data_IF_431902768059
#
_entry.id   IF_431902768059
#
_cell.length_a   1.000
_cell.length_b   1.000
_cell.length_c   1.000
_cell.angle_alpha   90.00
_cell.angle_beta   90.00
_cell.angle_gamma   90.00
#
_symmetry.space_group_name_H-M   'P 1'
#
loop_
_entity.id
_entity.type
_entity.pdbx_description
1 polymer ?
#
# COMPACT_ATOMS: atom_id res chain seq x y z
N UNK A 1 2.40 -6.64 5.94
CA UNK A 1 2.40 -7.94 6.39
C UNK A 1 1.04 -7.81 6.21
N UNK A 2 0.07 -9.52 5.87
CA UNK A 2 -1.40 -9.72 6.24
C UNK A 2 -1.77 -8.97 7.30
N UNK A 3 -2.98 -8.52 7.31
CA UNK A 3 -3.91 -7.59 7.76
C UNK A 3 -3.34 -6.47 8.73
N UNK A 4 -2.29 -5.63 8.10
CA UNK A 4 -1.92 -4.05 8.52
C UNK A 4 -2.52 -3.26 8.34
N UNK A 5 -4.01 -3.44 7.68
CA UNK A 5 -5.06 -2.60 7.47
C UNK A 5 -5.06 -1.67 6.06
N UNK A 6 -4.03 -2.53 5.27
CA UNK A 6 -3.83 -2.05 3.71
C UNK A 6 -5.17 -1.60 3.03
N UNK A 7 -6.51 -2.38 2.94
CA UNK A 7 -7.77 -1.94 2.45
C UNK A 7 -8.09 -0.92 2.70
N UNK A 8 -8.30 -0.72 4.22
CA UNK A 8 -8.66 0.43 5.17
C UNK A 8 -7.97 1.66 4.50
N UNK A 9 -6.80 1.40 4.45
CA UNK A 9 -5.69 2.80 4.20
C UNK A 9 -6.25 3.12 2.97
N UNK A 10 -5.83 1.98 2.28
CA UNK A 10 -6.50 2.35 0.70
C UNK A 10 -7.98 3.07 0.31
N UNK A 11 -8.90 2.34 0.91
CA UNK A 11 -10.26 2.88 1.10
C UNK A 11 -10.33 4.45 1.38
N UNK A 12 -9.92 4.58 2.61
CA UNK A 12 -9.54 6.08 3.33
C UNK A 12 -8.88 6.92 1.82
N UNK A 13 -7.71 6.60 1.33
CA UNK A 13 -7.15 7.89 0.53
C UNK A 13 -7.93 7.52 -0.81
N UNK A 14 -8.33 6.68 -1.64
CA UNK A 14 -9.46 6.78 -2.76
C UNK A 14 -10.52 7.62 -2.43
N UNK A 15 -10.96 7.56 -0.85
CA UNK A 15 -12.25 8.50 -1.06
C UNK A 15 -12.26 9.98 -0.38
N UNK A 16 -10.97 9.87 0.00
CA UNK A 16 -10.25 11.22 0.66
C UNK A 16 -9.61 11.78 -0.76
N UNK A 17 -9.02 11.45 -1.06
CA UNK A 17 -8.52 12.01 -2.78
C UNK A 17 -9.83 12.62 -3.74
N UNK A 18 -11.20 11.26 -3.87
CA UNK A 18 -11.82 11.59 -4.77
C UNK A 18 -12.93 13.26 -4.17
N UNK A 19 -12.79 13.30 -3.07
CA UNK A 19 -13.77 14.01 -2.42
C UNK A 19 -13.09 15.60 -2.62
N UNK A 20 -11.92 15.47 -2.90
CA UNK A 20 -11.13 16.98 -3.32
C UNK A 20 -11.06 17.23 -4.56
N UNK A 21 -12.04 15.99 -5.59
CA UNK A 21 -11.92 16.33 -6.74
C UNK A 21 -10.27 15.81 -7.76
N UNK A 22 -9.83 15.01 -6.85
CA UNK A 22 -8.69 14.02 -7.95
C UNK A 22 -9.50 12.81 -8.05
N UNK A 23 -9.09 12.80 -9.56
CA UNK A 23 -9.09 11.16 -10.37
C UNK A 23 -8.55 10.34 -10.26
N UNK A 24 -8.55 9.68 -9.05
CA UNK A 24 -7.96 8.36 -8.88
C UNK A 24 -8.38 7.13 -9.37
N UNK A 25 -7.02 6.59 -9.88
CA UNK A 25 -7.59 5.13 -10.37
C UNK A 25 -7.32 4.10 -9.67
N UNK A 26 -7.79 3.64 -9.35
CA UNK A 26 -8.01 2.13 -8.08
C UNK A 26 -7.53 0.89 -8.85
N UNK A 27 -6.59 -0.04 -8.38
CA UNK A 27 -6.05 -1.28 -8.87
C UNK A 27 -5.88 -2.56 -7.76
N UNK A 28 -6.07 -3.19 -7.75
CA UNK A 28 -5.73 -4.36 -7.05
C UNK A 28 -4.90 -5.45 -7.67
N UNK A 29 -3.24 -6.17 -7.01
CA UNK A 29 -2.99 -6.93 -7.23
C UNK A 29 -3.68 -8.62 -6.99
N UNK A 30 -3.48 -9.21 -7.88
CA UNK A 30 -4.23 -10.61 -8.12
C UNK A 30 -5.62 -10.73 -8.50
N UNK A 31 -5.84 -11.89 -8.26
CA UNK A 31 -7.49 -11.69 -8.72
C UNK A 31 -8.23 -11.77 -7.26
N UNK A 32 -8.98 -10.59 -7.12
CA UNK A 32 -9.54 -10.66 -6.04
C UNK A 32 -10.77 -10.03 -6.28
N UNK A 33 -11.79 -9.82 -6.35
CA UNK A 33 -13.13 -9.11 -6.47
C UNK A 33 -14.04 -8.98 -5.51
N UNK A 34 -13.05 -9.01 -4.25
CA UNK A 34 -14.33 -8.47 -2.80
C UNK A 34 -13.60 -6.87 -2.73
N UNK A 35 -12.14 -6.55 -2.61
CA UNK A 35 -11.58 -5.11 -2.47
C UNK A 35 -12.13 -4.26 -3.54
N UNK A 36 -11.78 -4.84 -4.74
CA UNK A 36 -12.20 -3.66 -6.09
C UNK A 36 -13.35 -3.45 -5.96
N UNK A 37 -14.23 -3.80 -5.27
CA UNK A 37 -15.76 -3.61 -5.21
C UNK A 37 -15.96 -2.21 -4.48
N UNK A 38 -15.12 -2.28 -3.09
CA UNK A 38 -14.74 -1.32 -2.30
C UNK A 38 -14.27 -0.05 -2.70
N UNK A 39 -13.04 -0.45 -3.38
CA UNK A 39 -12.35 0.51 -4.28
C UNK A 39 -12.71 0.98 -5.14
N UNK A 40 -13.27 0.33 -5.87
CA UNK A 40 -14.12 1.53 -7.04
C UNK A 40 -15.29 2.19 -6.42
N UNK A 41 -15.97 1.95 -5.40
CA UNK A 41 -17.10 3.11 -4.79
C UNK A 41 -16.04 3.51 -4.01
N UNK A 42 -15.23 3.85 -3.35
CA UNK A 42 -14.70 5.10 -2.84
C UNK A 42 -13.84 5.46 -3.73
N UNK A 43 -13.76 5.50 -5.06
CA UNK A 43 -13.07 5.98 -5.96
C UNK A 43 -13.32 6.74 -6.93
N UNK A 44 -14.99 6.47 -7.01
CA UNK A 44 -15.79 6.35 -8.27
C UNK A 44 -15.52 6.26 -9.59
N UNK A 45 -14.93 5.34 -9.25
CA UNK A 45 -13.87 4.97 -10.85
C UNK A 45 -14.32 2.74 -10.69
N UNK A 46 -14.23 2.62 -11.84
CA UNK A 46 -13.82 0.65 -12.00
C UNK A 46 -12.92 0.53 -11.44
N UNK A 47 -12.13 -0.22 -10.47
CA UNK A 47 -10.84 -1.09 -10.12
C UNK A 47 -10.86 -2.57 -10.65
N UNK A 48 -9.65 -2.17 -11.00
CA UNK A 48 -9.13 -3.22 -12.04
C UNK A 48 -8.04 -4.24 -11.23
N UNK A 49 -7.99 -5.67 -11.53
CA UNK A 49 -7.00 -6.65 -11.02
C UNK A 49 -5.58 -6.37 -12.00
N UNK A 50 -4.55 -6.37 -11.37
CA UNK A 50 -3.60 -6.66 -11.69
C UNK A 50 -2.75 -7.62 -11.16
N UNK A 51 -2.46 -9.55 -12.24
CA UNK A 51 -2.74 -10.41 -11.99
C UNK A 51 -1.70 -11.03 -12.81
N UNK A 52 -0.26 -11.13 -12.46
CA UNK A 52 0.80 -11.58 -12.94
C UNK A 52 1.08 -13.18 -12.61
N UNK A 53 -0.36 -13.73 -12.58
CA UNK A 53 -0.54 -15.11 -12.61
C UNK A 53 -1.20 -15.47 -13.93
N UNK A 54 -2.56 -14.83 -14.14
CA UNK A 54 -3.84 -14.97 -15.24
C UNK A 54 -2.70 -14.11 -16.12
N UNK A 55 -1.98 -12.78 -16.56
CA UNK A 55 -1.64 -11.74 -17.40
C UNK A 55 -0.34 -12.25 -18.14
N UNK A 56 0.07 -11.86 -18.90
CA UNK A 56 1.21 -12.13 -19.26
C UNK A 56 1.90 -10.72 -18.97
N UNK A 57 3.10 -10.10 -19.25
CA UNK A 57 3.61 -8.81 -18.59
C UNK A 57 3.10 -7.69 -19.71
N UNK A 58 2.67 -8.01 -21.12
CA UNK A 58 2.36 -6.96 -21.67
C UNK A 58 0.42 -6.88 -21.53
N UNK A 59 -0.01 -7.89 -21.01
CA UNK A 59 -1.68 -7.26 -21.24
C UNK A 59 -1.80 -7.15 -19.17
N UNK A 60 -0.62 -7.29 -18.45
CA UNK A 60 -0.48 -6.38 -17.10
C UNK A 60 -0.33 -4.71 -17.52
N UNK A 61 0.94 -4.52 -18.21
CA UNK A 61 0.94 -2.92 -18.36
C UNK A 61 -0.16 -2.62 -19.17
N UNK A 62 -0.20 -3.13 -20.42
CA UNK A 62 -1.85 -2.59 -21.07
C UNK A 62 -2.80 -1.96 -20.30
N UNK A 63 -3.62 -3.40 -19.24
CA UNK A 63 -4.16 -2.87 -18.12
C UNK A 63 -4.08 -1.63 -17.17
N UNK A 64 -3.03 -1.79 -16.89
CA UNK A 64 -2.58 -0.76 -16.31
C UNK A 64 -2.98 0.72 -17.12
N UNK A 65 -2.31 0.46 -17.87
CA UNK A 65 -2.24 2.08 -18.70
C UNK A 65 -3.44 2.69 -19.40
N UNK A 66 -4.24 1.47 -19.57
CA UNK A 66 -5.71 1.43 -20.09
C UNK A 66 -6.60 2.04 -18.92
N UNK A 67 -6.04 1.51 -17.65
CA UNK A 67 -6.96 2.25 -16.62
C UNK A 67 -7.17 3.49 -16.55
N UNK A 68 -5.63 3.95 -16.51
CA UNK A 68 -4.86 5.68 -16.22
C UNK A 68 -5.52 6.27 -16.90
N UNK A 69 -6.34 5.98 -17.82
CA UNK A 69 -6.88 7.24 -18.97
C UNK A 69 -7.74 7.85 -18.51
N UNK A 70 -7.29 9.04 -18.26
CA UNK A 70 -8.26 10.17 -17.36
C UNK A 70 -8.09 10.77 -16.02
N UNK A 71 -7.26 9.51 -16.00
CA UNK A 71 -6.77 9.32 -13.85
C UNK A 71 -5.59 10.59 -13.73
N UNK A 72 -5.33 11.26 -12.86
CA UNK A 72 -4.52 12.04 -12.10
C UNK A 72 -3.49 11.16 -11.16
N UNK A 73 -3.73 9.65 -10.61
CA UNK A 73 -3.58 9.61 -9.37
C UNK A 73 -3.58 7.87 -9.83
N UNK A 74 -2.83 6.80 -10.44
CA UNK A 74 -3.33 5.51 -9.38
C UNK A 74 -2.97 5.18 -7.57
N UNK A 75 -3.57 4.01 -7.45
CA UNK A 75 -3.67 3.64 -6.06
C UNK A 75 -3.60 2.52 -6.83
N UNK A 76 -2.22 1.21 -6.35
CA UNK A 76 -2.39 -0.05 -6.50
C UNK A 76 -2.59 -0.80 -4.77
N UNK A 77 -3.08 -1.55 -4.82
CA UNK A 77 -3.54 -1.96 -3.32
C UNK A 77 -2.80 -3.14 -3.34
N UNK A 78 -1.41 -3.48 -2.69
CA UNK A 78 -1.06 -4.83 -2.89
C UNK A 78 -1.73 -6.11 -1.68
N UNK A 79 -1.78 -7.51 -2.06
CA UNK A 79 -2.25 -8.23 -1.38
C UNK A 79 -1.18 -8.35 0.04
N UNK A 80 -0.91 -9.19 0.83
CA UNK A 80 -0.25 -9.65 2.15
C UNK A 80 0.80 -9.21 2.19
N UNK A 81 1.88 -9.35 2.33
CA UNK A 81 3.10 -8.39 2.25
C UNK A 81 4.08 -8.05 1.14
N UNK A 82 5.14 -7.25 1.36
CA UNK A 82 5.45 -6.31 0.11
C UNK A 82 6.52 -7.46 -0.69
N UNK A 83 7.46 -7.88 0.13
CA UNK A 83 7.71 -9.34 -0.86
C UNK A 83 7.88 -10.55 -0.56
N UNK A 84 6.34 -10.84 -0.01
CA UNK A 84 5.39 -12.11 -0.17
C UNK A 84 4.83 -12.57 -1.44
N UNK A 85 5.32 -13.44 -1.86
CA UNK A 85 4.70 -14.10 -3.52
C UNK A 85 4.66 -15.86 -3.05
N UNK A 86 4.11 -16.86 -4.51
CA UNK A 86 3.85 -17.76 -4.12
C UNK A 86 5.03 -18.60 -4.58
N UNK A 87 6.13 -17.70 -5.61
CA UNK A 87 7.34 -18.06 -6.25
C UNK A 87 8.62 -17.84 -5.01
N UNK A 88 9.34 -18.44 -4.71
CA UNK A 88 10.49 -18.15 -4.39
C UNK A 88 11.35 -17.35 -4.54
N UNK A 89 12.12 -16.65 -5.54
CA UNK A 89 12.15 -15.89 -6.84
C UNK A 89 11.56 -14.75 -6.31
N UNK A 90 10.25 -14.22 -5.46
CA UNK A 90 9.62 -13.07 -5.57
C UNK A 90 8.90 -12.31 -6.69
N UNK A 91 9.36 -13.15 -7.80
CA UNK A 91 8.74 -12.68 -9.34
C UNK A 91 7.16 -12.19 -9.18
N UNK A 92 6.32 -13.18 -8.40
CA UNK A 92 5.05 -12.69 -8.66
C UNK A 92 4.51 -11.67 -7.15
N UNK A 93 5.65 -11.04 -6.33
CA UNK A 93 5.37 -10.59 -5.05
C UNK A 93 4.80 -9.15 -5.52
N UNK A 94 4.63 -8.05 -4.48
CA UNK A 94 4.02 -6.87 -4.43
C UNK A 94 5.19 -5.81 -5.14
N UNK A 95 6.56 -6.18 -4.69
CA UNK A 95 7.75 -5.61 -5.14
C UNK A 95 7.95 -5.70 -6.46
N UNK A 96 8.24 -7.15 -6.77
CA UNK A 96 7.95 -7.37 -8.37
C UNK A 96 6.86 -6.67 -9.17
N UNK A 97 5.87 -6.39 -9.21
CA UNK A 97 4.42 -5.61 -9.55
C UNK A 97 5.05 -3.95 -9.07
N UNK A 98 5.58 -3.64 -8.29
CA UNK A 98 6.02 -1.92 -8.14
C UNK A 98 7.34 -1.66 -9.00
N UNK A 99 8.04 -2.73 -9.13
CA UNK A 99 9.56 -2.59 -9.75
C UNK A 99 8.84 -2.69 -11.20
N UNK A 100 8.33 -3.53 -12.22
CA UNK A 100 7.25 -3.58 -13.09
C UNK A 100 6.96 -2.39 -13.77
N UNK A 101 5.97 -1.97 -12.90
CA UNK A 101 5.32 -0.59 -12.83
C UNK A 101 5.75 1.04 -12.89
N UNK A 102 7.07 0.92 -12.06
CA UNK A 102 8.32 2.24 -11.87
C UNK A 102 7.22 2.59 -10.64
N UNK A 103 6.39 2.31 -9.86
CA UNK A 103 5.87 2.75 -8.73
C UNK A 103 6.63 3.01 -7.48
N UNK A 104 6.49 3.94 -6.79
CA UNK A 104 6.46 3.74 -4.94
C UNK A 104 5.98 2.84 -4.40
N UNK A 105 6.60 2.60 -3.24
CA UNK A 105 5.62 1.74 -2.34
C UNK A 105 5.28 2.22 -1.44
N UNK A 106 3.95 2.73 -0.77
CA UNK A 106 3.73 3.11 0.62
C UNK A 106 4.14 1.86 1.40
N UNK A 107 4.89 1.68 2.75
CA UNK A 107 4.06 0.77 3.44
C UNK A 107 3.43 0.88 4.76
N UNK A 108 2.27 0.22 4.47
CA UNK A 108 0.80 0.74 5.74
C UNK A 108 1.61 -0.77 7.42
N UNK A 109 1.86 -0.34 7.77
CA UNK A 109 2.57 -0.41 9.39
C UNK A 109 1.43 -1.03 10.35
N UNK A 110 0.95 -1.74 10.54
CA UNK A 110 0.59 -1.93 12.06
C UNK A 110 1.60 -1.70 13.11
N UNK A 111 1.24 -0.36 13.84
CA UNK A 111 2.01 0.09 14.85
C UNK A 111 1.62 -0.56 16.38
N UNK A 112 0.91 -0.94 16.52
CA UNK A 112 0.49 -1.65 17.90
C UNK A 112 1.67 -2.32 18.73
N UNK A 113 1.78 -1.94 20.12
CA UNK A 113 3.16 -2.50 20.33
C UNK A 113 4.43 -1.90 20.09
N UNK A 114 4.46 -1.47 18.94
CA UNK A 114 6.16 -1.24 18.55
C UNK A 114 6.24 0.26 19.08
N UNK A 115 8.03 0.24 19.22
CA UNK A 115 8.50 1.79 19.25
C UNK A 115 9.74 1.49 18.59
N UNK A 116 10.82 1.29 18.93
CA UNK A 116 12.20 1.34 18.29
C UNK A 116 12.31 0.35 17.40
N UNK A 117 12.08 -1.00 17.61
CA UNK A 117 12.15 -1.95 16.89
C UNK A 117 11.24 -1.54 14.79
N UNK A 118 10.60 -0.34 14.98
CA UNK A 118 9.71 0.03 13.56
C UNK A 118 11.28 0.02 13.05
N UNK A 119 12.18 1.05 13.49
CA UNK A 119 12.94 1.14 12.37
C UNK A 119 13.96 0.40 11.70
N UNK A 120 14.28 -0.56 12.29
CA UNK A 120 15.26 -2.12 12.06
C UNK A 120 13.96 -2.85 10.62
N UNK A 121 13.19 -2.86 11.02
CA UNK A 121 11.74 -3.27 10.26
C UNK A 121 12.06 -2.22 8.70
N UNK A 122 11.52 -1.08 8.72
CA UNK A 122 11.75 -0.10 7.54
C UNK A 122 13.23 -0.49 6.72
N UNK A 123 14.36 0.03 7.53
CA UNK A 123 15.63 -0.51 6.96
C UNK A 123 15.81 -1.97 6.08
N UNK A 124 15.09 -2.82 7.14
CA UNK A 124 15.01 -4.16 6.32
C UNK A 124 14.13 -4.26 4.92
N UNK A 125 13.46 -3.47 4.98
CA UNK A 125 13.12 -3.52 3.89
C UNK A 125 13.26 -2.86 2.62
N UNK A 126 13.87 -1.91 2.97
CA UNK A 126 14.96 -1.08 1.99
C UNK A 126 16.46 -1.90 1.71
N UNK A 127 16.36 -2.76 2.53
CA UNK A 127 18.30 -3.13 1.93
C UNK A 127 17.87 -4.94 1.23
N UNK A 128 16.83 -5.26 1.58
CA UNK A 128 16.18 -6.57 1.04
C UNK A 128 15.72 -6.99 -0.80
N UNK A 129 15.17 -5.90 -1.37
CA UNK A 129 15.90 -5.37 -2.62
C UNK A 129 15.59 -4.03 -2.76
N UNK A 130 16.89 -3.52 -2.97
CA UNK A 130 17.32 -2.32 -3.28
C UNK A 130 16.79 -1.47 -4.28
N UNK A 131 16.11 -1.95 -5.61
CA UNK A 131 16.17 -1.70 -6.26
C UNK A 131 14.26 -1.15 -6.10
N UNK A 132 13.44 -1.31 -4.99
CA UNK A 132 12.72 -1.29 -4.58
C UNK A 132 12.54 0.02 -3.80
N UNK A 133 11.84 1.53 -4.55
CA UNK A 133 11.46 2.37 -4.08
C UNK A 133 11.08 2.51 -2.63
N UNK A 134 10.76 2.42 -1.08
CA UNK A 134 9.95 3.04 -0.30
C UNK A 134 9.75 4.09 -0.28
N UNK A 135 8.62 4.76 -0.86
CA UNK A 135 8.12 6.27 -1.13
C UNK A 135 7.51 6.98 0.19
N UNK A 136 7.42 6.14 1.25
CA UNK A 136 7.31 6.54 2.96
C UNK A 136 6.00 5.18 3.92
N UNK A 137 5.61 5.85 5.06
CA UNK A 137 5.21 4.78 5.80
C UNK A 137 4.18 5.56 5.79
N UNK A 138 2.95 4.46 6.27
CA UNK A 138 1.61 5.14 6.93
C UNK A 138 1.73 3.75 8.26
N UNK A 139 1.91 4.86 9.52
CA UNK A 139 1.66 3.91 10.70
C UNK A 139 0.49 4.22 10.75
N UNK A 140 -0.31 2.44 11.02
CA UNK A 140 -1.75 2.23 11.63
C UNK A 140 -1.61 1.51 12.89
N UNK A 141 -3.10 1.59 13.46
CA UNK A 141 -3.53 1.45 14.60
C UNK A 141 -2.37 1.92 15.72
N UNK A 142 -2.19 2.97 16.00
CA UNK A 142 -1.83 3.52 16.95
C UNK A 142 -2.66 4.24 18.25
N UNK A 143 -1.67 3.40 19.48
CA UNK A 143 -2.69 3.58 20.68
C UNK A 143 -2.26 5.51 21.02
N UNK A 144 -2.24 6.17 20.11
CA UNK A 144 -2.17 7.81 20.82
C UNK A 144 -1.24 8.34 20.30
N UNK A 145 -1.70 9.79 20.13
CA UNK A 145 -0.52 10.93 19.84
C UNK A 145 1.05 10.48 20.43
N UNK A 146 1.33 10.26 21.72
CA UNK A 146 2.63 9.99 22.06
C UNK A 146 3.03 8.67 21.60
N UNK A 147 1.90 8.02 21.37
CA UNK A 147 2.73 6.69 20.62
C UNK A 147 3.40 7.19 19.05
N UNK A 148 2.44 7.90 18.57
CA UNK A 148 2.76 8.76 17.38
C UNK A 148 4.00 9.45 16.77
N UNK A 149 3.83 10.57 18.13
CA UNK A 149 5.21 11.30 18.78
C UNK A 149 6.67 10.37 18.21
N UNK A 150 6.58 9.28 19.37
CA UNK A 150 7.60 8.51 19.75
C UNK A 150 8.06 7.29 18.32
N UNK A 151 7.31 7.02 17.39
CA UNK A 151 7.77 6.14 16.66
C UNK A 151 7.96 7.36 15.23
N UNK A 152 7.80 8.47 15.05
CA UNK A 152 7.73 9.42 13.86
C UNK A 152 9.10 9.77 14.17
N UNK A 153 9.89 10.02 15.49
CA UNK A 153 10.92 10.30 16.03
C UNK A 153 12.32 9.19 15.86
N UNK A 154 11.51 8.07 15.78
CA UNK A 154 12.20 7.00 15.61
C UNK A 154 12.43 6.75 14.42
N UNK A 155 11.35 7.07 13.76
CA UNK A 155 12.13 6.87 12.07
C UNK A 155 12.80 7.70 11.28
N UNK A 156 12.55 9.32 11.81
CA UNK A 156 13.43 10.51 11.38
C UNK A 156 15.11 10.30 11.59
N UNK A 157 15.23 9.53 13.17
CA UNK A 157 16.21 9.36 13.23
C UNK A 157 17.14 8.75 13.01
N UNK A 158 16.74 7.36 12.29
CA UNK A 158 17.41 5.68 12.31
C UNK A 158 16.87 5.54 10.56
N UNK A 159 16.55 6.70 9.89
CA UNK A 159 16.21 6.31 8.36
C UNK A 159 15.63 7.40 7.37
N UNK A 160 15.96 7.43 6.25
CA UNK A 160 15.26 8.53 5.20
C UNK A 160 13.94 8.32 4.76
N UNK A 161 13.26 7.26 5.32
CA UNK A 161 11.77 7.22 4.86
C UNK A 161 10.94 8.06 5.74
N UNK A 162 10.44 8.99 5.04
CA UNK A 162 9.01 9.61 5.58
C UNK A 162 7.45 9.26 6.02
N UNK A 163 7.04 9.71 7.29
CA UNK A 163 6.07 9.02 7.72
C UNK A 163 4.89 10.14 7.27
N UNK A 164 4.18 9.40 5.80
CA UNK A 164 3.30 10.03 5.12
C UNK A 164 2.06 9.99 6.42
N UNK A 165 1.63 9.62 6.88
CA UNK A 165 0.18 9.36 7.58
C UNK A 165 0.47 8.42 9.32
N UNK A 166 -0.75 8.79 9.51
CA UNK A 166 -0.98 7.98 10.96
C UNK A 166 -2.11 7.98 10.89
N UNK A 167 -2.80 6.57 11.58
CA UNK A 167 -3.98 5.90 11.70
C UNK A 167 -3.98 5.70 13.34
N UNK A 168 -4.85 6.27 13.83
CA UNK A 168 -5.41 5.65 15.43
C UNK A 168 -5.96 4.49 15.67
N UNK A 169 -5.99 3.59 16.62
CA UNK A 169 -6.57 2.62 16.52
C UNK A 169 -8.01 2.97 16.83
N UNK A 170 -9.03 1.81 15.88
CA UNK A 170 -10.50 2.28 16.19
C UNK A 170 -11.08 1.48 15.57
N UNK A 171 -11.61 1.01 16.56
CA UNK A 171 -13.05 -0.01 16.80
C UNK A 171 -13.92 -0.39 15.07
N UNK A 172 -14.21 1.04 14.87
CA UNK A 172 -15.19 1.27 13.72
C UNK A 172 -14.46 0.61 12.47
N UNK A 173 -13.59 0.86 12.51
CA UNK A 173 -12.16 0.48 11.22
C UNK A 173 -12.62 -1.42 11.43
N UNK A 174 -12.52 -1.57 12.11
CA UNK A 174 -11.89 -3.35 12.53
C UNK A 174 -13.31 -3.85 11.40
N UNK A 175 -14.29 -3.33 11.11
CA UNK A 175 -15.54 -4.21 10.63
C UNK A 175 -14.86 -4.19 8.82
N UNK A 176 -13.64 -4.02 8.08
CA UNK A 176 -13.14 -4.09 6.82
C UNK A 176 -11.95 -4.94 6.84
N UNK A 177 -11.64 -5.90 7.97
CA UNK A 177 -10.59 -7.21 7.81
C UNK A 177 -10.98 -8.26 8.12
#
# INVERSE_FOLDING_TARGET
>A
HKSSGKTTVSLGLCAAMAARGTVVQPFKKGPDYIDPMWLARAAGRPCFNLDAYLMDDAALERCFAEGLRGAELALVEGNKGLYDGLALDGSNSNAALARRLGLPVLLVIDARGMTRGIAPLILGYQAFERDIRIGGVILNRLGGARHEAKLRAVIEHYTDVPVLGAVAEDERLAVME
#
